data_IF_450358683673
#
_entry.id   IF_450358683673
#
_cell.length_a   1.000
_cell.length_b   1.000
_cell.length_c   1.000
_cell.angle_alpha   90.00
_cell.angle_beta   90.00
_cell.angle_gamma   90.00
#
_symmetry.space_group_name_H-M   'P 1'
#
loop_
_entity.id
_entity.type
_entity.pdbx_description
1 polymer ?
#
# COMPACT_ATOMS: atom_id res chain seq x y z
N UNK A 1 10.78 13.81 18.02
CA UNK A 1 10.67 14.36 16.84
C UNK A 1 11.25 13.27 16.19
N UNK A 2 10.79 12.48 15.80
CA UNK A 2 10.98 11.48 14.96
C UNK A 2 11.18 11.65 13.44
N UNK A 3 12.12 12.35 12.92
CA UNK A 3 11.84 12.38 11.01
C UNK A 3 12.12 11.45 10.51
N UNK A 4 11.23 10.07 10.09
CA UNK A 4 11.05 9.41 8.70
C UNK A 4 10.92 9.46 7.69
N UNK A 5 12.29 9.30 7.22
CA UNK A 5 12.16 9.34 5.47
C UNK A 5 11.15 10.10 4.22
N UNK A 6 11.83 10.68 3.86
CA UNK A 6 11.55 11.81 2.60
C UNK A 6 11.29 10.66 1.73
N UNK A 7 9.99 9.85 1.49
CA UNK A 7 9.23 9.34 0.08
C UNK A 7 8.94 10.52 -0.46
N UNK A 8 9.39 11.00 -2.05
CA UNK A 8 8.99 12.19 -2.84
C UNK A 8 7.63 12.21 -2.88
N UNK A 9 7.03 12.65 -1.71
CA UNK A 9 5.78 12.93 -1.67
C UNK A 9 5.22 14.20 -2.76
N UNK A 10 4.63 13.60 -3.58
CA UNK A 10 4.39 15.24 -4.42
C UNK A 10 3.72 15.97 -3.97
N UNK A 11 3.71 16.71 -3.05
CA UNK A 11 2.53 17.48 -1.65
C UNK A 11 2.57 17.34 -0.60
N UNK A 12 2.30 18.08 0.19
CA UNK A 12 1.79 17.96 1.68
C UNK A 12 0.87 16.28 2.28
N UNK A 13 0.61 15.39 3.00
CA UNK A 13 0.54 14.79 3.00
C UNK A 13 -1.11 15.15 4.11
N UNK A 14 -2.26 14.96 3.76
CA UNK A 14 -3.38 15.35 4.27
C UNK A 14 -4.11 14.50 5.19
N UNK A 15 -3.96 13.27 4.91
CA UNK A 15 -4.33 12.20 5.82
C UNK A 15 -3.19 10.68 6.36
N UNK A 16 -2.89 10.35 6.74
CA UNK A 16 -2.20 9.19 7.29
C UNK A 16 -2.88 8.09 7.84
N UNK A 17 -2.65 7.05 7.95
CA UNK A 17 -3.29 5.82 8.90
C UNK A 17 -2.67 4.82 8.98
N UNK A 18 -2.05 4.24 10.23
CA UNK A 18 -1.62 2.64 9.75
C UNK A 18 -2.63 1.90 9.64
N UNK A 19 -2.14 0.59 8.61
CA UNK A 19 -3.13 -0.07 8.15
C UNK A 19 -2.20 -1.42 7.53
N UNK A 20 -2.97 -2.63 7.46
CA UNK A 20 -1.78 -3.44 6.20
C UNK A 20 -2.55 -4.26 5.36
N UNK A 21 -1.95 -4.09 4.32
CA UNK A 21 -1.71 -4.53 2.88
C UNK A 21 -1.95 -6.21 2.92
N UNK A 22 -2.78 -6.58 2.42
CA UNK A 22 -3.75 -7.94 2.52
C UNK A 22 -3.01 -8.13 0.38
N UNK A 23 -2.16 -8.92 0.29
CA UNK A 23 -1.53 -9.87 -1.08
C UNK A 23 -1.19 -10.91 -0.93
N UNK A 24 -1.89 -11.97 -1.78
CA UNK A 24 -2.13 -13.19 -1.87
C UNK A 24 -1.91 -14.42 -0.92
N UNK A 25 -1.03 -14.30 -0.01
CA UNK A 25 -1.32 -15.03 1.40
C UNK A 25 -0.68 -14.53 2.34
N UNK A 26 -0.12 -12.93 1.83
CA UNK A 26 0.53 -12.32 3.13
C UNK A 26 -0.28 -11.14 3.29
N UNK A 27 0.09 -10.64 4.81
CA UNK A 27 -0.22 -9.48 5.60
C UNK A 27 0.80 -8.99 5.96
N UNK A 28 1.49 -7.25 5.20
CA UNK A 28 2.22 -6.70 5.11
C UNK A 28 1.46 -5.41 6.23
N UNK A 29 2.03 -5.14 7.44
CA UNK A 29 1.87 -4.19 8.05
C UNK A 29 2.55 -2.91 7.57
N UNK A 30 1.65 -1.76 6.80
CA UNK A 30 2.42 -0.22 7.03
C UNK A 30 1.25 0.84 6.88
N UNK A 31 2.00 1.96 6.07
CA UNK A 31 1.13 3.55 6.26
C UNK A 31 0.38 3.69 4.87
N UNK A 32 -0.78 3.95 5.18
CA UNK A 32 -1.20 4.79 4.21
C UNK A 32 -1.65 5.70 4.34
N UNK A 33 -0.91 6.58 3.22
CA UNK A 33 -0.69 8.36 3.22
C UNK A 33 -1.86 8.47 1.95
N UNK A 34 -2.58 9.88 2.17
CA UNK A 34 -2.83 10.63 1.34
C UNK A 34 -2.76 12.15 1.03
N UNK A 35 -2.04 12.10 -0.06
CA UNK A 35 -2.14 13.88 -0.05
C UNK A 35 -3.56 14.46 -1.50
N UNK A 36 -2.84 15.50 -1.95
CA UNK A 36 -4.59 16.03 -3.11
C UNK A 36 -4.20 14.93 -3.93
N UNK A 37 -3.57 14.11 -4.84
CA UNK A 37 -3.56 13.15 -5.84
C UNK A 37 -3.21 12.14 -5.99
N UNK A 38 -2.89 11.81 -4.80
CA UNK A 38 -2.34 10.18 -5.00
C UNK A 38 -2.29 9.93 -2.91
N UNK A 39 -2.69 8.42 -3.49
CA UNK A 39 -2.76 7.54 -2.49
C UNK A 39 -1.65 6.55 -2.36
N UNK A 40 -0.59 6.65 -1.64
CA UNK A 40 0.68 5.71 -1.21
C UNK A 40 0.22 4.66 -0.35
N UNK A 41 1.30 3.90 -0.12
CA UNK A 41 0.90 2.88 0.92
C UNK A 41 2.11 2.33 1.01
N UNK A 42 3.12 2.07 1.81
CA UNK A 42 4.71 2.29 2.18
C UNK A 42 4.11 1.18 2.96
N UNK A 43 5.20 -0.40 2.55
CA UNK A 43 5.43 -1.35 4.20
C UNK A 43 6.42 -0.96 4.82
N UNK A 44 6.43 -1.31 5.85
CA UNK A 44 7.27 -1.13 7.03
C UNK A 44 8.46 -2.07 6.79
N UNK A 45 9.28 -2.20 6.78
CA UNK A 45 10.60 -2.69 6.36
C UNK A 45 11.10 -3.59 7.88
N UNK A 46 10.99 -2.98 9.15
CA UNK A 46 10.87 -3.41 10.29
C UNK A 46 9.78 -3.88 10.70
N UNK A 47 8.83 -3.85 10.55
CA UNK A 47 8.34 -5.20 11.16
C UNK A 47 8.43 -6.90 10.62
N UNK A 48 8.33 -7.47 11.58
CA UNK A 48 8.20 -9.00 11.90
C UNK A 48 7.65 -10.10 10.11
N UNK A 49 6.03 -8.98 10.27
CA UNK A 49 5.34 -9.66 9.21
C UNK A 49 5.84 -9.26 8.09
N UNK A 50 7.22 -8.54 7.62
CA UNK A 50 7.76 -8.34 6.36
C UNK A 50 9.04 -8.78 6.58
N UNK A 51 9.54 -8.91 7.58
CA UNK A 51 10.92 -9.84 7.56
C UNK A 51 10.99 -11.47 7.55
N UNK A 52 9.56 -11.50 8.21
CA UNK A 52 9.58 -13.47 7.36
C UNK A 52 9.28 -13.55 6.31
N UNK A 53 9.48 -12.48 5.19
CA UNK A 53 8.64 -13.08 3.98
C UNK A 53 10.47 -13.48 3.28
N UNK A 54 10.27 -14.76 2.65
CA UNK A 54 10.76 -15.35 2.11
C UNK A 54 11.77 -14.67 0.60
N UNK A 55 12.10 -14.25 0.39
CA UNK A 55 13.02 -13.27 -0.85
C UNK A 55 12.56 -13.58 -2.44
N UNK A 56 11.91 -14.99 -2.08
CA UNK A 56 11.65 -15.64 -3.19
C UNK A 56 9.91 -14.98 -3.66
N UNK A 57 9.05 -14.92 -2.69
CA UNK A 57 7.76 -14.14 -2.67
C UNK A 57 7.60 -12.78 -3.03
N UNK A 58 9.06 -11.29 -2.98
CA UNK A 58 8.89 -10.61 -3.24
C UNK A 58 8.18 -9.93 -4.78
N UNK A 59 8.67 -11.12 -5.98
CA UNK A 59 7.95 -10.75 -6.91
C UNK A 59 6.62 -10.79 -7.09
N UNK A 60 6.01 -12.09 -6.08
CA UNK A 60 4.48 -12.02 -6.40
C UNK A 60 3.10 -11.63 -5.38
N UNK A 61 4.30 -10.44 -4.83
CA UNK A 61 3.69 -9.12 -4.00
C UNK A 61 3.68 -8.02 -4.32
N UNK A 62 2.48 -7.33 -4.93
CA UNK A 62 2.30 -6.55 -5.70
C UNK A 62 1.86 -5.81 -4.67
N UNK A 63 2.63 -4.01 -5.07
CA UNK A 63 2.28 -2.77 -4.39
C UNK A 63 2.64 -2.90 -2.63
N UNK A 64 3.89 -3.37 -2.57
CA UNK A 64 4.73 -2.97 -1.12
C UNK A 64 4.67 -1.63 -1.54
N UNK A 65 5.34 -1.15 -2.45
CA UNK A 65 5.51 0.64 -1.99
C UNK A 65 4.65 1.40 -3.17
N UNK A 66 3.11 0.98 -2.91
CA UNK A 66 2.44 1.54 -3.98
C UNK A 66 2.19 2.74 -3.94
N UNK A 67 1.83 2.84 -5.15
CA UNK A 67 1.45 4.65 -5.45
C UNK A 67 0.64 4.66 -6.46
N UNK A 68 -0.63 5.49 -6.25
CA UNK A 68 -1.85 5.16 -6.96
C UNK A 68 -2.57 6.80 -7.24
N UNK A 69 -2.61 7.43 -8.44
CA UNK A 69 -3.04 8.89 -9.00
C UNK A 69 -4.57 8.41 -8.19
N UNK A 70 -5.34 9.30 -8.11
CA UNK A 70 -6.96 9.33 -7.90
C UNK A 70 -7.61 8.84 -9.10
N UNK A 71 -6.88 9.81 -10.13
CA UNK A 71 -7.43 9.12 -11.29
C UNK A 71 -7.81 8.38 -12.00
N UNK A 72 -6.96 7.12 -11.18
CA UNK A 72 -6.70 5.84 -11.98
C UNK A 72 -7.42 5.22 -11.12
N UNK A 73 -8.15 5.61 -9.93
CA UNK A 73 -8.91 4.88 -9.02
C UNK A 73 -10.36 4.69 -9.58
N UNK A 74 -11.02 3.54 -9.89
CA UNK A 74 -12.10 3.09 -10.68
C UNK A 74 -13.41 3.16 -9.83
N UNK A 75 -13.15 2.25 -8.74
CA UNK A 75 -13.78 2.10 -7.29
C UNK A 75 -13.10 1.79 -6.32
N UNK A 76 -13.86 2.12 -4.81
CA UNK A 76 -13.75 1.61 -3.89
C UNK A 76 -14.59 1.13 -2.91
N UNK A 77 -14.55 -0.41 -2.49
CA UNK A 77 -15.60 -0.87 -1.74
C UNK A 77 -15.09 -0.65 -0.12
N UNK A 78 -15.92 -1.02 0.97
CA UNK A 78 -15.85 -1.50 2.11
C UNK A 78 -15.93 -2.92 2.15
N UNK A 79 -15.02 -3.46 2.79
CA UNK A 79 -14.97 -5.08 2.79
C UNK A 79 -15.08 -5.34 4.63
N UNK A 80 -14.77 -6.93 4.59
CA UNK A 80 -14.81 -7.36 6.17
C UNK A 80 -13.31 -8.55 6.17
N UNK A 81 -12.60 -7.36 7.16
CA UNK A 81 -11.49 -8.13 7.64
C UNK A 81 -11.66 -8.58 8.87
N UNK A 82 -11.29 -10.27 9.06
CA UNK A 82 -12.04 -11.25 10.00
C UNK A 82 -13.06 -10.57 10.92
N UNK A 83 -13.75 -10.63 10.01
CA UNK A 83 -15.69 -10.51 10.45
C UNK A 83 -15.76 -8.90 10.76
N UNK A 84 -14.79 -8.10 10.68
CA UNK A 84 -14.86 -6.92 11.19
C UNK A 84 -14.77 -5.84 9.70
N UNK A 85 -15.59 -4.72 9.68
CA UNK A 85 -15.96 -3.82 9.00
C UNK A 85 -14.66 -2.71 8.74
N UNK A 86 -13.51 -3.10 8.54
CA UNK A 86 -12.34 -2.69 8.78
C UNK A 86 -11.51 -2.95 7.58
N UNK A 87 -11.74 -2.95 6.60
CA UNK A 87 -11.18 -3.19 4.81
C UNK A 87 -11.64 -2.81 3.89
N UNK A 88 -11.17 -2.61 3.20
CA UNK A 88 -10.98 -1.62 1.93
C UNK A 88 -10.46 -2.34 0.46
N UNK A 89 -11.22 -2.21 -0.66
CA UNK A 89 -10.95 -2.44 -1.53
C UNK A 89 -10.77 -1.77 -3.09
N UNK A 90 -9.75 -1.53 -3.12
CA UNK A 90 -9.39 -0.24 -3.93
C UNK A 90 -9.07 -0.83 -5.95
N UNK A 91 -9.88 -0.31 -6.77
CA UNK A 91 -9.95 -0.79 -7.63
C UNK A 91 -9.21 0.13 -8.65
N UNK A 92 -8.07 -0.20 -9.16
CA UNK A 92 -6.76 0.46 -10.32
C UNK A 92 -6.83 0.20 -11.51
N UNK A 93 -7.32 1.58 -12.20
CA UNK A 93 -6.94 1.10 -13.37
C UNK A 93 -5.69 -0.04 -14.13
N UNK A 94 -5.67 -0.46 -14.75
CA UNK A 94 -4.25 -1.14 -15.25
C UNK A 94 -3.36 -0.22 -16.32
N UNK A 95 -3.02 0.60 -15.71
CA UNK A 95 -2.00 1.17 -17.28
C UNK A 95 -0.45 1.03 -16.19
N UNK A 96 -0.05 0.10 -15.47
CA UNK A 96 1.23 -0.11 -14.58
C UNK A 96 1.69 -1.49 -15.84
N UNK A 97 2.71 -1.01 -16.60
CA UNK A 97 3.48 -1.66 -17.60
C UNK A 97 4.94 -2.40 -16.99
N UNK A 98 4.30 -3.57 -16.60
CA UNK A 98 5.47 -4.12 -16.19
C UNK A 98 6.22 -5.20 -16.81
N UNK A 99 6.80 -4.27 -17.44
CA UNK A 99 8.10 -5.06 -18.45
C UNK A 99 9.08 -5.47 -17.24
N UNK A 100 9.35 -6.97 -16.81
CA UNK A 100 9.62 -7.72 -16.80
C UNK A 100 11.30 -8.05 -17.88
N UNK A 101 12.75 -7.77 -17.81
CA UNK A 101 13.58 -8.01 -18.43
C UNK A 101 14.41 -9.19 -17.08
#
# INVERSE_FOLDING_TARGET
>A
MKQHKNHHFNGPIRFSTECSLICGINIIRGTLAMTHNVMLFDADEYDESYIKIDSKMFPYIDNIHGKWHFNEIRAIFSRRYLLQDKALEIFVSNRSYKTYK
#
